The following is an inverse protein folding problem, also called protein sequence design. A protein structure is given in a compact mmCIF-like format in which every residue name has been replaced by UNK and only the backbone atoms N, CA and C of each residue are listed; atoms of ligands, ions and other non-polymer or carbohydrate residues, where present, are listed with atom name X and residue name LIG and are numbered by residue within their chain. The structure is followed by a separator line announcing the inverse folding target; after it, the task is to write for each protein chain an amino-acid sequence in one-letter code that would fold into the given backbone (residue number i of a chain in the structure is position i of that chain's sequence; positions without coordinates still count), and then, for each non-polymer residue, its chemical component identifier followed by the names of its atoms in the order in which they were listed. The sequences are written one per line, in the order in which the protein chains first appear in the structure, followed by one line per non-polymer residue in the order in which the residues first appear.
data_IF_152503480298
#
_entry.id   IF_152503480298
#
_cell.length_a   1.000
_cell.length_b   1.000
_cell.length_c   1.000
_cell.angle_alpha   90.00
_cell.angle_beta   90.00
_cell.angle_gamma   90.00
#
_symmetry.space_group_name_H-M   'P 1'
#
loop_
_entity.id
_entity.type
_entity.pdbx_description
1 polymer ?
#
# COMPACT_ATOMS: atom_id res chain seq x y z
N UNK A 1 -1.94 17.24 -2.01
CA UNK A 1 -1.23 16.22 -2.56
C UNK A 1 0.49 17.51 -3.38
N UNK A 2 0.76 18.35 -3.04
CA UNK A 2 1.80 19.34 -3.47
C UNK A 2 3.04 18.58 -3.44
N UNK A 3 3.34 17.88 -2.78
CA UNK A 3 4.66 17.04 -2.70
C UNK A 3 4.89 15.83 -3.01
N UNK A 4 4.07 15.02 -3.50
CA UNK A 4 3.88 14.10 -4.05
C UNK A 4 4.46 13.88 -5.59
N UNK A 5 5.82 12.96 -5.69
CA UNK A 5 6.37 13.02 -6.78
C UNK A 5 6.22 11.38 -7.14
N UNK A 6 5.35 10.20 -6.67
CA UNK A 6 5.14 8.94 -7.08
C UNK A 6 4.39 8.42 -6.57
N UNK A 7 3.64 8.35 -7.27
CA UNK A 7 2.38 7.04 -7.17
C UNK A 7 2.46 5.78 -7.53
N UNK A 8 2.21 4.88 -6.23
CA UNK A 8 2.38 3.04 -6.68
C UNK A 8 0.12 2.48 -6.29
N UNK A 9 0.41 1.77 -7.77
CA UNK A 9 -1.34 1.07 -7.72
C UNK A 9 -0.82 -0.16 -7.48
N UNK A 10 -1.98 -0.71 -6.68
CA UNK A 10 -1.30 -1.86 -7.06
C UNK A 10 -2.35 -2.44 -8.25
N UNK A 11 -1.60 -3.40 -8.57
CA UNK A 11 -1.91 -4.56 -9.76
C UNK A 11 -2.68 -5.22 -9.24
N UNK A 12 -4.03 -4.88 -9.84
CA UNK A 12 -4.72 -6.60 -9.68
C UNK A 12 -5.05 -7.04 -10.61
N UNK A 13 -5.54 -8.97 -9.95
CA UNK A 13 -5.70 -9.87 -10.93
C UNK A 13 -6.81 -9.89 -11.69
N UNK A 14 -6.70 -9.62 -13.25
CA UNK A 14 -7.73 -9.17 -14.14
C UNK A 14 -9.07 -10.61 -13.96
N UNK A 15 -8.42 -12.24 -14.09
CA UNK A 15 -9.34 -12.98 -14.12
C UNK A 15 -10.49 -12.93 -12.73
N UNK A 16 -9.28 -13.17 -11.82
CA UNK A 16 -10.07 -13.32 -10.32
C UNK A 16 -10.84 -12.09 -9.78
N UNK A 17 -11.22 -11.04 -10.35
CA UNK A 17 -11.60 -9.45 -9.94
C UNK A 17 -11.43 -8.70 -10.89
N UNK A 18 -12.24 -8.89 -12.07
CA UNK A 18 -12.22 -8.29 -12.88
C UNK A 18 -12.74 -6.29 -12.20
N UNK A 19 -14.07 -6.40 -11.12
CA UNK A 19 -14.31 -4.98 -11.33
C UNK A 19 -13.03 -4.38 -10.53
N UNK A 20 -12.53 -4.91 -9.67
CA UNK A 20 -10.80 -4.35 -9.69
C UNK A 20 -10.15 -3.55 -10.21
N UNK A 21 -9.81 -4.48 -10.88
CA UNK A 21 -9.31 -4.37 -12.64
C UNK A 21 -9.68 -3.12 -12.82
N UNK A 22 -11.12 -3.05 -13.39
CA UNK A 22 -11.25 -2.15 -14.45
C UNK A 22 -11.58 -0.50 -13.32
N UNK A 23 -11.49 -0.50 -11.53
CA UNK A 23 -11.05 0.89 -10.49
C UNK A 23 -9.72 1.02 -10.76
N UNK A 24 -8.99 0.28 -10.87
CA UNK A 24 -7.49 -0.27 -10.82
C UNK A 24 -7.14 1.20 -12.24
N UNK A 25 -7.39 0.64 -13.51
CA UNK A 25 -7.31 1.62 -14.31
C UNK A 25 -7.74 2.92 -14.42
N UNK A 26 -8.86 3.22 -13.88
CA UNK A 26 -9.48 4.39 -13.61
C UNK A 26 -8.86 5.13 -12.77
N UNK A 27 -8.11 5.03 -11.64
CA UNK A 27 -7.00 5.72 -11.12
C UNK A 27 -5.75 5.28 -11.48
N UNK A 28 -5.22 4.88 -12.27
CA UNK A 28 -4.27 4.75 -13.15
C UNK A 28 -4.33 5.88 -13.97
N UNK A 29 -5.67 5.94 -14.46
CA UNK A 29 -5.15 7.18 -16.19
C UNK A 29 -5.97 8.05 -15.28
N UNK A 30 -6.42 8.79 -14.22
CA UNK A 30 -6.30 9.32 -13.24
C UNK A 30 -5.12 10.50 -13.10
N UNK A 31 -4.33 9.42 -12.38
CA UNK A 31 -3.03 10.43 -12.57
C UNK A 31 -2.00 10.02 -13.54
N UNK A 32 -2.22 9.43 -14.69
CA UNK A 32 -1.49 9.59 -15.69
C UNK A 32 -1.41 10.89 -16.12
N UNK A 33 -3.38 11.51 -16.57
CA UNK A 33 -3.17 12.91 -16.55
C UNK A 33 -3.00 14.09 -16.05
N UNK A 34 -3.36 13.74 -14.89
CA UNK A 34 -3.67 14.88 -13.76
C UNK A 34 -2.14 15.01 -12.92
N UNK A 35 -1.67 13.72 -13.13
CA UNK A 35 -0.50 13.82 -12.80
C UNK A 35 0.94 13.89 -13.39
N UNK A 36 1.04 12.64 -14.08
CA UNK A 36 2.07 12.85 -15.29
C UNK A 36 2.47 13.34 -16.15
N UNK A 37 1.09 13.66 -16.79
CA UNK A 37 1.15 14.60 -17.99
C UNK A 37 0.45 16.15 -18.10
N UNK A 38 0.75 16.59 -16.62
CA UNK A 38 0.40 17.51 -16.17
C UNK A 38 1.39 18.87 -15.56
N UNK A 39 2.45 19.17 -16.23
CA UNK A 39 2.99 20.31 -15.81
C UNK A 39 2.78 21.23 -14.56
N UNK A 40 1.79 21.10 -14.03
CA UNK A 40 1.46 22.02 -12.51
C UNK A 40 1.74 20.43 -11.57
N UNK A 41 1.80 19.38 -11.87
CA UNK A 41 1.96 18.34 -10.91
C UNK A 41 3.29 18.12 -10.80
N UNK A 42 3.91 17.88 -9.47
CA UNK A 42 5.27 16.88 -9.28
C UNK A 42 5.34 15.74 -9.22
N UNK A 43 4.29 15.32 -9.66
CA UNK A 43 4.42 13.90 -9.81
C UNK A 43 5.16 13.41 -11.44
N UNK A 44 5.92 12.45 -10.76
CA UNK A 44 7.24 12.03 -12.07
C UNK A 44 7.25 10.56 -12.36
N UNK A 45 6.33 9.97 -11.77
CA UNK A 45 6.35 8.66 -10.92
C UNK A 45 4.95 7.64 -11.34
N UNK A 46 4.53 6.84 -12.25
CA UNK A 46 3.17 6.37 -11.58
C UNK A 46 3.53 5.08 -12.47
N UNK A 47 3.49 3.84 -11.23
CA UNK A 47 4.27 2.48 -11.07
C UNK A 47 3.11 1.61 -10.59
N UNK A 48 3.06 0.55 -11.70
CA UNK A 48 1.65 -0.81 -10.87
C UNK A 48 2.78 -1.60 -9.90
N UNK A 49 1.99 -1.83 -8.71
CA UNK A 49 3.17 -3.09 -8.50
C UNK A 49 2.71 -4.35 -8.05
N UNK A 50 3.03 -5.17 -7.56
CA UNK A 50 2.38 -6.54 -6.92
C UNK A 50 2.56 -6.60 -5.55
N UNK A 51 1.48 -7.05 -5.09
CA UNK A 51 1.14 -6.60 -3.76
C UNK A 51 1.69 -8.04 -2.84
N UNK A 52 2.08 -9.07 -3.63
CA UNK A 52 3.19 -10.06 -2.92
C UNK A 52 4.37 -10.05 -1.89
N UNK A 53 5.07 -8.92 -2.14
CA UNK A 53 6.12 -8.69 -1.42
C UNK A 53 6.21 -7.57 0.03
N UNK A 54 4.74 -7.76 -0.13
CA UNK A 54 4.33 -6.50 0.97
C UNK A 54 4.93 -6.87 2.27
N UNK A 55 4.74 -8.15 2.86
CA UNK A 55 4.93 -8.64 3.97
C UNK A 55 6.66 -9.07 4.56
N UNK A 56 7.04 -8.94 3.32
CA UNK A 56 8.91 -8.59 2.60
C UNK A 56 9.91 -7.98 3.80
N UNK A 57 8.86 -6.73 4.19
CA UNK A 57 9.40 -5.33 4.33
C UNK A 57 9.71 -4.92 5.29
N UNK A 58 9.07 -6.52 6.55
CA UNK A 58 9.54 -6.00 8.01
C UNK A 58 10.60 -6.69 8.25
N UNK A 59 11.24 -6.07 8.92
CA UNK A 59 12.75 -6.49 9.80
C UNK A 59 13.24 -7.08 10.99
N UNK A 60 11.75 -6.43 11.66
CA UNK A 60 11.44 -6.79 13.63
C UNK A 60 11.84 -8.33 13.59
N UNK A 61 11.18 -8.54 14.93
CA UNK A 61 11.40 -9.89 15.67
C UNK A 61 9.91 -10.59 14.79
N UNK A 62 10.23 -11.65 14.85
CA UNK A 62 9.72 -12.78 14.16
C UNK A 62 7.78 -12.89 15.34
N UNK A 63 7.30 -12.75 14.37
CA UNK A 63 5.82 -12.66 14.83
C UNK A 63 5.19 -13.86 14.76
N UNK A 64 4.60 -14.58 16.10
CA UNK A 64 3.63 -15.63 15.77
C UNK A 64 2.36 -15.76 15.75
N UNK A 65 1.75 -16.45 14.39
CA UNK A 65 0.39 -16.38 13.80
C UNK A 65 -0.18 -18.07 13.72
N UNK A 66 -0.99 -18.21 14.68
CA UNK A 66 -2.24 -19.44 14.67
C UNK A 66 -2.94 -19.56 13.28
N UNK A 67 -3.22 -18.42 12.79
CA UNK A 67 -4.15 -18.52 11.47
C UNK A 67 -3.65 -19.67 10.21
N UNK A 68 -4.30 -20.84 10.21
CA UNK A 68 -4.00 -21.78 8.85
C UNK A 68 -4.02 -21.18 7.88
N UNK A 69 -5.12 -20.11 7.31
CA UNK A 69 -5.99 -19.66 5.91
C UNK A 69 -4.53 -18.47 5.68
N UNK A 70 -4.17 -19.09 4.69
CA UNK A 70 -3.44 -18.11 3.90
C UNK A 70 -3.53 -16.59 3.86
N UNK A 71 -4.45 -16.37 3.63
CA UNK A 71 -5.01 -15.61 3.08
C UNK A 71 -5.81 -14.61 4.25
N UNK A 72 -6.20 -15.03 5.16
CA UNK A 72 -6.64 -14.67 6.51
C UNK A 72 -5.24 -14.48 7.56
N UNK A 73 -3.95 -15.12 7.54
CA UNK A 73 -2.72 -15.29 7.93
C UNK A 73 -2.66 -13.59 7.13
N UNK A 74 -2.14 -13.84 5.97
CA UNK A 74 -1.65 -12.58 5.26
C UNK A 74 -1.82 -11.41 5.32
N UNK A 75 -3.37 -11.25 5.62
CA UNK A 75 -4.24 -10.04 6.61
C UNK A 75 -4.16 -9.57 8.00
N UNK A 76 -3.85 -10.59 8.89
CA UNK A 76 -3.24 -10.52 10.13
C UNK A 76 -1.80 -9.70 9.92
N UNK A 77 -0.79 -10.53 9.31
CA UNK A 77 0.20 -10.18 9.54
C UNK A 77 0.70 -8.83 8.95
N UNK A 78 -0.18 -8.63 7.77
CA UNK A 78 0.10 -7.46 7.15
C UNK A 78 -0.39 -5.85 8.36
N UNK A 79 -1.05 -6.33 9.21
CA UNK A 79 -1.86 -5.10 10.03
C UNK A 79 -0.61 -5.53 11.57
N UNK A 80 -0.51 -6.31 11.96
CA UNK A 80 0.71 -6.61 12.53
C UNK A 80 1.90 -5.96 12.65
N UNK A 81 2.26 -6.44 11.59
CA UNK A 81 3.83 -5.22 11.09
C UNK A 81 3.37 -4.40 10.53
N UNK A 82 2.56 -3.47 10.31
CA UNK A 82 2.18 -2.15 10.09
C UNK A 82 2.43 -1.93 11.80
N UNK A 83 1.39 -2.52 12.29
CA UNK A 83 1.39 -1.43 13.70
C UNK A 83 2.92 -1.25 14.39
N UNK A 84 3.78 -2.30 13.76
CA UNK A 84 4.73 -2.10 14.71
C UNK A 84 5.85 -1.40 13.87
N UNK A 85 5.76 -1.00 12.86
CA UNK A 85 6.68 -0.16 11.70
C UNK A 85 6.16 1.46 11.70
N UNK A 86 4.84 1.58 12.13
CA UNK A 86 4.06 3.13 12.15
C UNK A 86 5.09 3.51 13.90
N UNK A 87 4.98 2.80 14.61
CA UNK A 87 5.32 3.47 15.77
C UNK A 87 6.38 5.12 15.91
N UNK A 88 7.44 4.88 14.79
CA UNK A 88 7.88 6.07 14.59
C UNK A 88 7.92 7.27 14.15
N UNK A 89 6.69 6.84 13.26
CA UNK A 89 5.37 7.72 12.72
C UNK A 89 4.86 9.41 13.18
N UNK A 90 4.99 10.42 12.34
CA UNK A 90 4.05 10.76 13.19
C UNK A 90 2.62 11.02 14.01
N UNK A 91 2.51 11.20 15.21
CA UNK A 91 1.43 11.23 16.14
C UNK A 91 0.08 11.21 15.25
N UNK A 92 -0.14 12.06 14.52
CA UNK A 92 -1.38 12.38 13.37
C UNK A 92 -1.28 11.03 12.47
N UNK A 93 -0.80 10.31 12.07
CA UNK A 93 -0.35 8.95 11.19
C UNK A 93 -0.67 8.04 12.52
N UNK A 94 -0.50 8.02 13.20
CA UNK A 94 -0.78 6.88 14.12
C UNK A 94 -2.13 6.77 14.30
N UNK A 95 -2.68 7.88 14.60
CA UNK A 95 -4.33 8.02 15.38
C UNK A 95 -5.09 7.64 14.17
N UNK A 96 -4.79 7.83 13.02
CA UNK A 96 -5.27 7.70 11.81
C UNK A 96 -5.76 6.38 11.73
N UNK A 97 -4.78 5.76 11.67
CA UNK A 97 -4.77 4.36 11.89
C UNK A 97 -5.59 3.36 13.03
N UNK A 98 -5.16 4.30 13.94
CA UNK A 98 -6.01 3.63 15.11
C UNK A 98 -7.20 3.54 14.88
N UNK A 99 -7.37 4.82 14.37
CA UNK A 99 -9.44 5.32 14.32
C UNK A 99 -9.64 4.51 13.13
N UNK A 100 -9.21 4.10 12.56
CA UNK A 100 -9.16 3.26 10.55
C UNK A 100 -10.47 2.05 11.24
N UNK A 101 -11.20 1.95 10.81
CA UNK A 101 -12.24 0.61 10.43
C UNK A 101 -11.35 -0.27 9.49
N UNK A 102 -10.98 0.11 8.42
CA UNK A 102 -10.58 -0.39 7.52
C UNK A 102 -8.59 -0.36 7.96
N UNK A 103 -8.16 -1.26 8.71
CA UNK A 103 -6.43 -1.47 9.10
C UNK A 103 -5.66 -2.84 8.18
N UNK A 104 -6.72 -3.30 7.35
CA UNK A 104 -5.88 -4.14 6.50
C UNK A 104 -6.10 -3.39 5.32
N UNK A 105 -6.46 -2.82 4.71
CA UNK A 105 -6.24 -1.69 3.42
C UNK A 105 -5.61 -0.67 3.54
N UNK A 106 -5.37 0.10 4.82
CA UNK A 106 -4.14 1.33 5.24
C UNK A 106 -2.94 0.58 5.70
N UNK A 107 -2.90 -0.93 6.22
CA UNK A 107 -1.97 -1.53 6.12
C UNK A 107 -1.16 -2.04 4.98
N UNK A 108 -1.28 -2.28 3.79
CA UNK A 108 -1.35 -2.73 2.43
C UNK A 108 -0.74 -1.74 2.01
N UNK A 109 -1.64 -0.61 1.85
CA UNK A 109 -0.83 1.06 1.08
C UNK A 109 0.42 0.95 1.88
N UNK A 110 0.60 1.09 3.20
CA UNK A 110 2.04 1.34 4.02
C UNK A 110 3.08 0.20 3.54
N UNK A 111 2.78 -0.85 3.75
CA UNK A 111 3.56 -1.72 3.52
C UNK A 111 4.22 -1.95 2.21
N UNK A 112 3.19 -1.65 0.91
CA UNK A 112 4.08 -1.44 -0.54
C UNK A 112 4.49 -0.35 -0.58
N UNK A 113 4.27 1.16 0.02
CA UNK A 113 4.75 2.56 -0.04
C UNK A 113 6.20 1.68 0.63
N UNK A 114 6.61 1.39 1.38
CA UNK A 114 7.73 0.76 2.29
C UNK A 114 8.46 0.07 1.20
N UNK A 115 7.98 -1.04 0.90
CA UNK A 115 8.41 -1.55 -0.32
C UNK A 115 9.28 -1.46 -1.65
N UNK A 116 8.12 0.03 -1.91
CA UNK A 116 8.55 0.32 -3.31
C UNK A 116 9.75 1.41 -3.02
N UNK A 117 9.84 2.34 -1.42
CA UNK A 117 11.17 3.63 -1.06
C UNK A 117 12.14 2.34 -0.97
N UNK A 118 12.03 1.21 -0.36
CA UNK A 118 13.72 0.86 -0.09
C UNK A 118 14.07 -0.17 -1.42
N UNK A 119 13.38 0.38 -2.76
CA UNK A 119 13.74 -0.71 -3.86
C UNK A 119 14.07 0.51 -4.65
N UNK A 120 14.02 2.06 -4.92
CA UNK A 120 14.47 2.74 -5.51
C UNK A 120 15.76 3.57 -5.20
#
# INVERSE_FOLDING_TARGET
MTDVTDVIVENQPSLKNPTMKSIQMIVYSYFLMNGVCNEDSKIERLEMINARNKLKVYKGEPVECDIKDTYKRNKWLAVEYCKRMIVDEKQEYIDLYNESKKKDDLSDSYLQGIYYIDKI
#
